data_IF_614015436840
#
_entry.id   IF_614015436840
#
_cell.length_a   1.000
_cell.length_b   1.000
_cell.length_c   1.000
_cell.angle_alpha   90.00
_cell.angle_beta   90.00
_cell.angle_gamma   90.00
#
_symmetry.space_group_name_H-M   'P 1'
#
loop_
_entity.id
_entity.type
_entity.pdbx_description
1 polymer ?
#
# COMPACT_ATOMS: atom_id res chain seq x y z
N UNK A 1 -17.42 -33.32 -7.26
CA UNK A 1 -15.43 -33.59 -6.33
C UNK A 1 -15.68 -32.56 -6.14
N UNK A 2 -14.99 -32.58 -4.98
CA UNK A 2 -15.15 -31.93 -3.75
C UNK A 2 -13.94 -30.84 -4.04
N UNK A 3 -14.08 -29.37 -4.02
CA UNK A 3 -13.03 -28.12 -4.39
C UNK A 3 -11.60 -28.68 -3.78
N UNK A 4 -10.47 -28.95 -4.45
CA UNK A 4 -9.23 -29.14 -3.52
C UNK A 4 -9.12 -27.69 -2.51
N UNK A 5 -8.84 -28.18 -1.52
CA UNK A 5 -8.32 -27.12 -0.03
C UNK A 5 -6.93 -27.11 -0.88
N UNK A 6 -6.56 -25.86 -1.22
CA UNK A 6 -5.14 -25.83 -1.54
C UNK A 6 -4.37 -25.40 0.20
N UNK A 7 -3.52 -26.78 0.44
CA UNK A 7 -3.08 -26.52 1.44
C UNK A 7 -1.88 -25.55 1.65
N UNK A 8 -1.49 -24.44 2.12
CA UNK A 8 -0.62 -23.43 1.89
C UNK A 8 0.88 -24.47 1.89
N UNK A 9 1.60 -24.52 0.99
CA UNK A 9 3.10 -25.06 1.09
C UNK A 9 3.89 -24.29 2.07
N UNK A 10 3.95 -24.32 3.02
CA UNK A 10 4.42 -23.98 4.02
C UNK A 10 6.27 -23.91 4.15
N UNK A 11 7.02 -24.69 3.06
CA UNK A 11 7.84 -25.41 2.88
C UNK A 11 8.56 -24.86 1.21
N UNK A 12 7.66 -23.85 0.69
CA UNK A 12 8.20 -23.00 -0.37
C UNK A 12 8.73 -21.96 0.18
N UNK A 13 10.06 -21.97 0.12
CA UNK A 13 10.97 -20.64 0.02
C UNK A 13 9.98 -19.02 -0.29
N UNK A 14 9.44 -18.51 0.45
CA UNK A 14 9.44 -16.92 -0.25
C UNK A 14 10.09 -16.28 -0.72
N UNK A 15 9.41 -16.32 -2.27
CA UNK A 15 10.12 -15.44 -3.11
C UNK A 15 11.25 -14.38 -2.32
N UNK A 16 12.19 -14.52 -2.22
CA UNK A 16 13.34 -13.56 -1.44
C UNK A 16 13.00 -12.33 -2.04
N UNK A 17 12.70 -11.16 -1.34
CA UNK A 17 12.34 -9.83 -1.85
C UNK A 17 13.80 -8.99 -2.64
N UNK A 18 14.84 -9.78 -2.88
CA UNK A 18 15.67 -9.63 -3.52
C UNK A 18 15.79 -10.08 -5.24
N UNK A 19 14.69 -11.14 -5.20
CA UNK A 19 14.08 -10.84 -7.01
C UNK A 19 12.77 -9.93 -6.89
N UNK A 20 12.26 -9.35 -6.28
CA UNK A 20 11.40 -8.71 -6.77
C UNK A 20 11.64 -7.14 -7.16
N UNK A 21 12.60 -7.41 -7.97
CA UNK A 21 12.88 -6.42 -8.32
C UNK A 21 14.16 -4.94 -7.77
N UNK A 22 15.34 -5.33 -7.46
CA UNK A 22 16.37 -4.35 -7.11
C UNK A 22 16.55 -3.92 -7.95
N UNK A 23 15.96 -3.65 -9.00
CA UNK A 23 16.63 -2.67 -9.65
C UNK A 23 16.29 -1.20 -9.18
N UNK A 24 17.28 -0.97 -8.84
CA UNK A 24 17.29 1.03 -8.36
C UNK A 24 16.96 1.32 -9.24
N UNK A 25 15.75 1.22 -8.98
CA UNK A 25 14.54 3.07 -9.50
C UNK A 25 15.35 3.99 -8.56
N UNK A 26 16.49 5.13 -9.05
CA UNK A 26 16.46 6.31 -8.36
C UNK A 26 15.15 6.73 -8.97
N UNK A 27 14.07 6.89 -8.03
CA UNK A 27 12.73 7.62 -7.76
C UNK A 27 13.23 8.78 -7.90
N UNK A 28 13.75 9.54 -8.64
CA UNK A 28 12.87 11.37 -8.09
C UNK A 28 12.02 11.83 -7.25
N UNK A 29 11.53 11.61 -6.42
CA UNK A 29 10.23 11.50 -5.87
C UNK A 29 9.95 12.88 -5.69
N UNK A 30 11.06 13.62 -6.12
CA UNK A 30 10.92 15.12 -6.80
C UNK A 30 9.09 15.57 -7.19
N UNK A 31 8.99 14.46 -7.96
CA UNK A 31 7.80 14.76 -8.88
C UNK A 31 6.24 14.86 -8.01
N UNK A 32 6.31 13.86 -7.10
CA UNK A 32 5.25 13.26 -6.42
C UNK A 32 4.87 14.26 -5.32
N UNK A 33 6.29 15.10 -4.94
CA UNK A 33 6.13 15.72 -3.20
C UNK A 33 5.60 17.58 -3.00
N UNK A 34 5.61 17.84 -4.25
CA UNK A 34 5.24 19.22 -3.71
C UNK A 34 3.95 19.52 -3.54
N UNK A 35 3.22 18.62 -2.99
CA UNK A 35 2.37 19.01 -2.51
C UNK A 35 1.16 19.43 -1.59
N UNK A 36 2.13 20.17 -0.68
CA UNK A 36 1.48 21.00 0.21
C UNK A 36 1.78 22.23 -0.69
N UNK A 37 2.48 22.55 -1.39
CA UNK A 37 2.93 23.92 -2.09
C UNK A 37 2.03 24.34 -3.70
N UNK A 38 1.48 22.86 -3.91
CA UNK A 38 0.70 22.50 -5.32
C UNK A 38 -0.94 23.28 -4.99
N UNK A 39 -1.40 23.13 -3.97
CA UNK A 39 -2.62 23.42 -3.97
C UNK A 39 -2.58 24.76 -3.97
N UNK A 40 -1.67 25.60 -3.40
CA UNK A 40 -1.69 27.17 -3.39
C UNK A 40 -1.20 27.94 -4.61
N UNK A 41 -0.99 27.08 -5.29
CA UNK A 41 -0.23 27.66 -6.62
C UNK A 41 -0.83 27.65 -7.97
N UNK A 42 -1.30 28.34 -8.81
CA UNK A 42 -2.08 28.21 -10.15
C UNK A 42 -0.92 27.76 -11.07
N UNK A 43 -1.48 26.31 -11.68
CA UNK A 43 -0.81 25.53 -12.49
C UNK A 43 0.13 24.46 -11.52
N UNK A 44 -0.03 24.40 -10.50
CA UNK A 44 0.58 23.66 -9.86
C UNK A 44 0.05 21.77 -10.11
N UNK A 45 -1.36 21.50 -10.52
CA UNK A 45 -1.67 20.59 -11.14
C UNK A 45 -1.27 20.15 -12.25
N UNK A 46 -0.89 20.71 -13.02
CA UNK A 46 -0.81 21.06 -14.78
C UNK A 46 0.77 21.21 -14.56
N UNK A 47 2.09 21.19 -13.79
CA UNK A 47 3.09 20.61 -13.55
C UNK A 47 3.20 19.27 -13.23
N UNK A 48 2.56 19.27 -12.02
CA UNK A 48 2.66 17.91 -12.19
C UNK A 48 1.87 16.91 -13.25
N UNK A 49 1.38 16.62 -13.80
CA UNK A 49 0.98 16.01 -14.72
C UNK A 49 1.61 16.19 -15.85
N UNK A 50 2.56 17.42 -16.16
CA UNK A 50 3.55 17.30 -17.06
C UNK A 50 4.69 16.80 -16.40
N UNK A 51 5.12 16.66 -15.42
CA UNK A 51 6.40 15.62 -14.97
C UNK A 51 6.07 14.17 -14.81
N UNK A 52 4.65 13.77 -14.51
CA UNK A 52 4.38 12.16 -14.64
C UNK A 52 4.32 11.66 -16.18
N UNK A 53 3.92 12.54 -17.15
CA UNK A 53 3.59 12.38 -18.69
C UNK A 53 5.24 12.44 -19.13
N UNK A 54 6.28 13.18 -18.71
CA UNK A 54 7.48 13.13 -19.46
C UNK A 54 8.16 11.32 -18.40
N UNK A 55 7.78 10.84 -17.57
CA UNK A 55 8.41 9.66 -16.73
C UNK A 55 7.32 8.64 -17.01
N UNK A 56 6.50 8.66 -18.09
CA UNK A 56 5.29 7.62 -18.23
C UNK A 56 6.20 6.39 -18.96
N UNK A 57 7.13 6.46 -19.95
CA UNK A 57 7.51 5.62 -21.00
C UNK A 57 9.17 4.76 -20.08
N UNK A 58 8.62 4.80 -18.73
CA UNK A 58 9.31 3.92 -17.71
C UNK A 58 8.00 3.85 -16.53
N UNK A 59 7.38 3.06 -16.69
CA UNK A 59 5.71 3.36 -16.26
C UNK A 59 5.94 2.44 -14.74
N UNK A 60 7.42 1.53 -14.43
CA UNK A 60 7.15 0.87 -13.00
C UNK A 60 6.95 1.87 -11.84
N UNK A 61 7.35 2.66 -11.94
CA UNK A 61 7.61 3.89 -10.42
C UNK A 61 6.15 4.67 -10.78
N UNK A 62 5.55 4.86 -11.89
CA UNK A 62 4.17 5.55 -11.42
C UNK A 62 3.44 5.06 -10.63
N UNK A 63 2.96 3.93 -10.85
CA UNK A 63 1.97 3.80 -9.60
C UNK A 63 2.18 3.56 -8.07
N UNK A 64 3.60 3.53 -7.61
CA UNK A 64 4.10 3.63 -6.78
C UNK A 64 4.10 5.07 -6.22
N UNK A 65 4.45 6.05 -6.90
CA UNK A 65 4.88 7.27 -6.71
C UNK A 65 3.00 8.48 -6.53
N UNK A 66 1.91 7.48 -7.93
CA UNK A 66 0.82 8.07 -7.44
C UNK A 66 0.07 7.64 -6.32
N UNK A 67 0.32 6.51 -5.44
CA UNK A 67 -0.11 6.21 -4.76
C UNK A 67 0.51 6.32 -3.11
N UNK A 68 1.48 6.87 -2.87
CA UNK A 68 2.57 7.76 -2.08
C UNK A 68 2.23 8.87 -1.96
N UNK A 69 1.52 9.71 -2.89
CA UNK A 69 0.74 10.81 -2.94
C UNK A 69 -0.39 11.13 -2.79
N UNK A 70 -1.27 9.86 -3.13
CA UNK A 70 -2.51 10.08 -3.21
C UNK A 70 -3.26 9.38 -1.51
N UNK A 71 -2.65 8.58 -1.01
CA UNK A 71 -2.55 8.17 0.13
C UNK A 71 -2.69 9.42 1.60
N UNK A 72 -2.15 10.37 1.40
CA UNK A 72 -1.88 11.49 2.20
C UNK A 72 -3.07 11.71 3.25
N UNK A 73 -4.77 12.43 1.51
CA UNK A 73 -5.72 12.48 2.65
C UNK A 73 -6.63 11.31 3.41
N UNK A 74 -6.42 10.42 3.14
CA UNK A 74 -7.12 8.91 3.42
C UNK A 74 -6.10 8.70 4.90
N UNK A 75 -4.85 8.99 4.92
CA UNK A 75 -4.50 8.53 6.53
C UNK A 75 -5.25 10.06 7.09
N UNK A 76 -4.85 10.82 6.84
CA UNK A 76 -5.40 12.21 7.85
C UNK A 76 -6.76 11.90 8.75
N UNK A 77 -7.77 10.54 7.66
CA UNK A 77 -8.94 10.38 9.08
C UNK A 77 -8.16 9.66 10.30
N UNK A 78 -6.76 9.24 10.33
CA UNK A 78 -6.19 9.41 11.97
C UNK A 78 -5.17 10.06 11.65
N UNK A 79 -5.21 11.11 12.83
CA UNK A 79 -4.07 12.34 12.76
C UNK A 79 -2.92 12.31 13.46
N UNK A 80 -3.17 11.16 14.48
CA UNK A 80 -2.12 9.93 15.13
C UNK A 80 -0.85 9.33 13.97
N UNK A 81 -1.78 8.44 13.15
CA UNK A 81 -0.63 8.26 11.76
C UNK A 81 -0.50 9.22 10.99
N UNK A 82 -1.29 10.17 10.88
CA UNK A 82 -0.82 10.96 9.46
C UNK A 82 0.33 12.48 9.85
N UNK A 83 0.39 12.26 11.53
CA UNK A 83 1.88 12.94 12.23
C UNK A 83 3.01 12.54 12.04
N UNK A 84 2.95 10.94 11.66
CA UNK A 84 4.28 10.27 12.04
C UNK A 84 4.36 10.19 9.91
N UNK A 85 3.48 9.65 9.95
CA UNK A 85 3.64 9.08 8.60
C UNK A 85 3.81 10.38 6.96
N UNK A 86 3.02 11.22 7.65
CA UNK A 86 2.65 12.03 6.37
C UNK A 86 3.88 13.26 5.82
N UNK A 87 4.60 13.46 6.86
CA UNK A 87 5.74 14.43 7.12
C UNK A 87 7.04 13.31 6.26
N UNK A 88 7.29 11.81 5.93
CA UNK A 88 8.03 10.81 5.53
C UNK A 88 7.06 10.82 3.96
N UNK A 89 6.11 10.47 3.53
CA UNK A 89 5.11 10.30 2.73
C UNK A 89 5.46 11.78 1.50
N UNK A 90 5.69 12.95 1.97
CA UNK A 90 5.97 14.05 1.81
C UNK A 90 7.31 15.01 1.35
N UNK A 91 8.12 13.90 1.57
CA UNK A 91 9.90 13.81 1.52
C UNK A 91 10.50 13.88 0.08
N UNK A 92 11.57 14.34 -0.18
CA UNK A 92 11.57 14.62 -1.72
C UNK A 92 13.19 13.19 -1.66
N UNK A 93 13.25 13.12 -0.73
CA UNK A 93 14.74 11.88 -0.48
C UNK A 93 13.77 10.89 -0.36
N UNK A 94 14.33 9.68 -1.19
CA UNK A 94 13.97 8.31 -1.34
C UNK A 94 15.06 7.30 -0.75
N UNK A 95 14.55 6.39 0.32
CA UNK A 95 15.30 5.69 0.74
C UNK A 95 15.04 4.62 0.52
N UNK A 96 15.96 3.30 -0.53
CA UNK A 96 15.07 1.75 -1.20
C UNK A 96 15.59 0.85 0.08
N UNK A 97 15.97 1.03 1.09
CA UNK A 97 16.48 0.21 2.20
C UNK A 97 14.93 -0.56 2.73
N UNK A 98 15.17 -1.74 3.23
CA UNK A 98 14.47 -2.57 3.72
C UNK A 98 14.40 -1.94 5.20
N UNK A 99 14.04 -1.42 5.88
CA UNK A 99 14.35 -0.59 7.32
C UNK A 99 12.75 0.09 8.08
N UNK A 100 12.95 0.24 9.48
CA UNK A 100 11.76 0.20 9.39
C UNK A 100 11.76 1.73 9.22
N UNK A 101 9.80 1.89 8.91
CA UNK A 101 9.50 3.31 7.87
C UNK A 101 10.15 4.63 8.90
N UNK A 102 9.39 4.42 9.99
CA UNK A 102 10.01 5.86 10.55
C UNK A 102 11.59 6.26 10.76
N UNK A 103 12.57 5.74 10.47
CA UNK A 103 14.02 5.90 10.40
C UNK A 103 14.43 6.18 8.88
N UNK A 104 13.31 6.39 8.36
CA UNK A 104 13.98 6.79 6.54
C UNK A 104 13.55 8.24 6.41
N UNK A 105 14.46 9.13 5.48
CA UNK A 105 14.31 10.22 5.16
C UNK A 105 12.73 10.51 3.96
N UNK A 106 12.17 9.14 3.74
CA UNK A 106 10.92 9.29 2.82
C UNK A 106 10.75 7.66 2.60
N UNK A 107 9.74 7.64 2.72
CA UNK A 107 9.02 6.58 2.42
C UNK A 107 7.87 6.20 1.29
N UNK A 108 7.51 5.41 1.06
CA UNK A 108 6.61 5.12 0.18
C UNK A 108 5.26 4.60 0.55
N UNK A 109 4.39 4.26 -0.36
CA UNK A 109 3.09 3.70 0.31
C UNK A 109 2.48 2.92 -0.65
N UNK A 110 2.12 1.32 -0.76
CA UNK A 110 1.19 0.49 -1.73
C UNK A 110 -0.39 0.62 -0.90
N UNK A 111 -1.21 -0.31 -1.82
CA UNK A 111 -2.59 -0.27 -1.34
C UNK A 111 -2.93 -1.84 -1.70
N UNK A 112 -3.76 -2.42 -1.27
CA UNK A 112 -4.39 -3.86 -1.05
C UNK A 112 -5.94 -3.87 -0.79
N UNK A 113 -6.46 -3.99 -2.05
CA UNK A 113 -8.22 -3.83 -1.49
C UNK A 113 -8.87 -5.31 -2.24
N UNK A 114 -8.34 -5.65 -3.15
CA UNK A 114 -9.08 -6.51 -4.40
C UNK A 114 -8.61 -8.24 -3.60
N UNK A 115 -9.68 -8.91 -3.64
CA UNK A 115 -9.28 -10.03 -3.40
C UNK A 115 -9.72 -11.13 -4.92
N UNK A 116 -10.18 -12.41 -3.99
CA UNK A 116 -10.43 -13.31 -5.37
C UNK A 116 -11.49 -13.47 -6.29
N UNK A 117 -12.39 -12.82 -5.43
CA UNK A 117 -13.83 -12.52 -6.07
C UNK A 117 -13.64 -11.72 -6.63
N UNK A 118 -13.07 -10.23 -6.86
CA UNK A 118 -12.67 -9.35 -7.59
C UNK A 118 -13.15 -7.99 -6.99
N UNK A 119 -12.54 -6.98 -8.00
CA UNK A 119 -12.56 -5.23 -7.38
C UNK A 119 -13.97 -4.72 -7.39
N UNK A 120 -14.75 -5.47 -8.67
CA UNK A 120 -16.13 -4.34 -8.43
C UNK A 120 -17.32 -4.67 -7.15
N UNK A 121 -16.92 -5.63 -6.50
CA UNK A 121 -17.32 -5.90 -4.95
C UNK A 121 -16.53 -6.10 -3.75
N UNK A 122 -15.88 -5.18 -3.27
CA UNK A 122 -14.88 -5.09 -2.34
C UNK A 122 -15.75 -5.61 -1.32
N UNK A 123 -16.88 -4.73 -1.33
CA UNK A 123 -17.55 -5.66 0.99
C UNK A 123 -17.34 -6.81 0.73
N UNK A 124 -17.36 -7.88 -0.14
CA UNK A 124 -17.75 -9.23 -0.43
C UNK A 124 -16.24 -9.51 -0.10
N UNK A 125 -15.28 -8.98 0.63
CA UNK A 125 -13.87 -9.24 1.02
C UNK A 125 -13.59 -10.03 2.69
N UNK A 126 -13.37 -11.00 2.70
CA UNK A 126 -13.22 -12.05 3.29
C UNK A 126 -12.11 -12.38 4.25
N UNK A 127 -10.75 -11.18 4.22
CA UNK A 127 -9.97 -10.87 5.21
C UNK A 127 -10.54 -10.15 6.17
N UNK A 128 -9.65 -11.51 7.38
CA UNK A 128 -10.25 -10.88 8.38
C UNK A 128 -9.28 -9.56 9.40
N UNK A 129 -9.69 -8.92 10.78
CA UNK A 129 -9.09 -7.92 11.39
C UNK A 129 -9.54 -8.08 12.60
N UNK A 130 -8.79 -8.51 13.53
CA UNK A 130 -9.10 -8.44 14.97
C UNK A 130 -8.20 -7.76 16.07
N UNK A 131 -9.20 -6.94 16.51
CA UNK A 131 -8.55 -5.98 17.27
C UNK A 131 -7.71 -6.79 18.44
N UNK A 132 -6.69 -6.05 19.12
CA UNK A 132 -5.23 -6.14 19.97
C UNK A 132 -5.98 -5.37 21.36
N UNK A 133 -5.46 -5.35 22.38
CA UNK A 133 -5.35 -4.85 23.61
C UNK A 133 -4.52 -3.79 23.80
N UNK A 134 -3.24 -3.09 22.45
CA UNK A 134 -2.56 -1.95 22.25
C UNK A 134 -2.79 -1.35 21.20
N UNK A 135 -4.52 -1.55 20.74
CA UNK A 135 -4.82 -0.99 19.72
C UNK A 135 -4.59 -1.14 18.57
N UNK A 136 -3.62 -2.11 18.51
CA UNK A 136 -3.73 -2.62 17.02
C UNK A 136 -4.82 -3.30 16.43
N UNK A 137 -4.36 -3.91 15.47
CA UNK A 137 -4.88 -5.45 14.54
C UNK A 137 -4.09 -6.37 14.33
N UNK A 138 -4.86 -7.49 14.13
CA UNK A 138 -3.85 -9.03 13.74
C UNK A 138 -5.07 -9.04 12.81
N UNK A 139 -4.13 -8.73 11.32
CA UNK A 139 -5.00 -9.22 9.69
C UNK A 139 -4.52 -10.30 9.38
N UNK A 140 -5.47 -10.84 8.96
CA UNK A 140 -5.27 -12.69 8.28
C UNK A 140 -6.24 -12.62 6.74
N UNK A 141 -5.90 -13.22 5.69
CA UNK A 141 -6.86 -13.20 4.69
C UNK A 141 -5.72 -13.26 3.30
N UNK A 142 -6.30 -12.77 2.26
CA UNK A 142 -5.46 -13.16 1.45
C UNK A 142 -5.90 -11.55 0.36
N UNK A 143 -4.94 -11.45 -0.34
CA UNK A 143 -5.23 -9.77 -1.64
C UNK A 143 -4.67 -10.35 -2.81
N UNK A 144 -5.48 -10.66 -3.80
CA UNK A 144 -5.58 -10.77 -5.18
C UNK A 144 -4.67 -9.61 -6.05
N UNK A 145 -4.75 -8.77 -5.34
CA UNK A 145 -3.65 -7.52 -5.71
C UNK A 145 -3.36 -6.78 -5.11
N UNK A 146 -1.78 -6.41 -4.81
CA UNK A 146 -1.60 -5.56 -4.03
C UNK A 146 -0.46 -4.95 -4.76
N UNK A 147 -0.33 -3.50 -5.21
CA UNK A 147 0.34 -2.99 -5.39
C UNK A 147 1.32 -2.07 -5.15
N UNK A 148 2.22 -2.22 -5.52
CA UNK A 148 4.04 -2.05 -5.32
C UNK A 148 4.32 -2.88 -3.86
N UNK A 149 4.15 -4.18 -4.09
CA UNK A 149 4.92 -4.72 -2.50
C UNK A 149 5.91 -4.40 -1.89
N UNK A 150 7.05 -3.71 -2.84
CA UNK A 150 8.22 -3.26 -2.21
C UNK A 150 7.57 -1.64 -1.47
N UNK A 151 6.87 -1.29 -1.54
CA UNK A 151 6.12 -0.09 -0.56
C UNK A 151 6.77 -0.15 0.87
N UNK A 152 6.87 1.11 1.59
CA UNK A 152 7.16 0.62 3.24
C UNK A 152 5.68 0.47 3.97
N UNK A 153 4.68 0.97 3.87
CA UNK A 153 3.29 1.19 4.02
C UNK A 153 1.97 0.61 3.12
N UNK A 154 1.20 0.33 4.06
CA UNK A 154 0.26 -0.27 2.90
C UNK A 154 -1.14 0.14 3.79
N UNK A 155 -2.38 0.58 2.49
CA UNK A 155 -3.68 0.68 2.96
C UNK A 155 -3.68 -0.77 2.52
N UNK A 156 -5.08 -1.13 3.65
CA UNK A 156 -5.66 -2.49 3.26
C UNK A 156 -6.78 -2.54 3.65
N UNK A 157 -7.59 -3.56 3.06
CA UNK A 157 -9.36 -3.29 3.35
C UNK A 157 -9.55 -4.43 4.08
N UNK A 158 -10.04 -4.56 5.51
CA UNK A 158 -10.42 -5.94 5.93
C UNK A 158 -11.55 -6.00 7.01
N UNK A 159 -12.18 -7.05 7.26
CA UNK A 159 -13.34 -7.23 7.88
C UNK A 159 -12.88 -7.24 9.79
N UNK A 160 -13.75 -5.53 10.35
CA UNK A 160 -12.89 -5.31 11.67
C UNK A 160 -14.73 -6.13 12.70
N UNK A 161 -14.68 -6.45 13.76
CA UNK A 161 -16.19 -6.16 13.75
C UNK A 161 -17.01 -5.21 13.66
N UNK A 162 -17.03 -3.97 13.80
CA UNK A 162 -17.71 -2.87 13.25
C UNK A 162 -18.10 -3.24 11.56
N UNK A 163 -17.18 -4.10 10.56
CA UNK A 163 -17.36 -3.86 9.18
C UNK A 163 -16.06 -3.74 8.52
N UNK A 164 -16.18 -3.68 7.43
CA UNK A 164 -15.22 -3.26 6.34
C UNK A 164 -14.87 -1.92 6.79
N UNK A 165 -13.89 -2.36 7.17
CA UNK A 165 -12.34 -1.30 7.73
C UNK A 165 -11.14 -1.12 6.91
N UNK A 166 -10.39 0.30 6.73
CA UNK A 166 -9.57 0.51 6.27
C UNK A 166 -8.08 0.88 7.30
N UNK A 167 -7.07 0.16 7.22
CA UNK A 167 -5.88 -0.62 8.14
C UNK A 167 -4.34 0.03 7.69
N UNK A 168 -3.93 0.76 8.12
CA UNK A 168 -2.09 0.83 7.60
C UNK A 168 -1.39 -0.07 8.36
N UNK A 169 -0.73 -0.58 7.34
CA UNK A 169 0.25 -1.95 7.47
C UNK A 169 1.68 -1.59 7.33
N UNK A 170 2.22 -1.29 8.36
CA UNK A 170 3.80 -1.27 8.05
C UNK A 170 4.40 -2.52 7.53
N UNK A 171 5.64 -2.58 6.51
CA UNK A 171 6.28 -3.38 6.06
C UNK A 171 7.18 -4.31 6.79
N UNK A 172 7.84 -3.17 8.24
CA UNK A 172 8.67 -3.33 9.48
C UNK A 172 7.79 -2.98 10.41
N UNK A 173 7.80 -3.74 11.72
CA UNK A 173 7.18 -3.70 12.61
C UNK A 173 8.27 -2.63 13.30
N UNK A 174 7.55 -2.13 14.29
CA UNK A 174 8.69 -0.97 15.75
C UNK A 174 9.57 -1.75 15.98
N UNK A 175 9.39 -3.23 16.45
CA UNK A 175 10.48 -4.24 17.05
C UNK A 175 11.54 -4.58 15.78
N UNK A 176 11.68 -3.66 14.52
CA UNK A 176 12.65 -3.91 13.58
C UNK A 176 12.34 -5.63 13.07
N UNK A 177 11.28 -5.62 13.16
CA UNK A 177 10.65 -7.53 12.54
C UNK A 177 10.36 -7.14 11.08
N UNK A 178 9.93 -7.88 10.45
CA UNK A 178 8.94 -8.17 8.84
C UNK A 178 7.58 -8.38 9.71
N UNK A 179 6.54 -7.42 9.43
CA UNK A 179 5.24 -7.44 9.27
C UNK A 179 4.83 -9.46 8.20
N UNK A 180 3.75 -9.88 8.67
CA UNK A 180 3.21 -10.90 8.25
C UNK A 180 2.64 -11.21 7.26
N UNK A 181 3.20 -10.41 5.93
CA UNK A 181 2.71 -10.10 4.49
C UNK A 181 3.71 -10.83 3.43
N UNK A 182 2.98 -11.66 2.95
CA UNK A 182 3.90 -12.66 2.54
C UNK A 182 3.20 -12.74 1.26
N UNK A 183 4.50 -12.21 0.04
CA UNK A 183 3.95 -12.48 -1.27
C UNK A 183 4.31 -13.64 -1.59
N UNK A 184 3.09 -13.88 -2.69
CA UNK A 184 3.25 -15.14 -2.97
C UNK A 184 3.33 -15.27 -4.39
N UNK A 185 3.31 -14.11 -5.35
CA UNK A 185 4.07 -14.16 -6.70
C UNK A 185 3.57 -12.72 -7.14
N UNK A 186 4.43 -12.42 -8.24
CA UNK A 186 4.07 -11.07 -8.89
C UNK A 186 2.80 -11.91 -10.08
N UNK A 187 1.81 -10.85 -10.38
CA UNK A 187 0.92 -10.78 -11.23
C UNK A 187 1.23 -11.13 -12.61
N UNK A 188 1.14 -11.78 -13.55
CA UNK A 188 0.39 -12.11 -14.82
C UNK A 188 -0.33 -11.30 -15.82
N UNK A 189 -0.11 -10.08 -16.20
CA UNK A 189 -0.70 -9.12 -16.71
C UNK A 189 -1.07 -9.08 -18.20
N UNK A 190 -2.03 -8.63 -18.93
CA UNK A 190 -2.32 -8.18 -20.14
C UNK A 190 -1.35 -6.99 -20.22
N UNK A 191 -1.32 -5.56 -19.31
CA UNK A 191 -0.67 -4.70 -19.88
C UNK A 191 0.12 -4.47 -18.37
N UNK A 192 0.62 -2.84 -18.33
CA UNK A 192 1.20 -2.74 -17.38
C UNK A 192 2.27 -3.48 -16.91
N UNK A 193 3.27 -4.35 -17.34
CA UNK A 193 4.23 -5.01 -17.07
C UNK A 193 5.59 -4.57 -16.25
N UNK A 194 5.67 -3.43 -15.99
CA UNK A 194 6.82 -2.83 -15.35
C UNK A 194 6.52 -2.45 -13.97
N UNK A 195 4.63 -2.41 -13.62
CA UNK A 195 4.49 -1.89 -12.31
C UNK A 195 4.70 -2.92 -11.68
N UNK A 196 4.85 -3.51 -10.54
CA UNK A 196 5.00 -4.73 -9.73
C UNK A 196 3.94 -4.50 -8.92
N UNK A 197 2.71 -6.20 -9.46
CA UNK A 197 1.68 -6.35 -8.51
C UNK A 197 1.78 -7.69 -8.53
N UNK A 198 1.29 -7.72 -7.22
CA UNK A 198 1.62 -9.14 -6.30
C UNK A 198 0.56 -9.30 -5.72
N UNK A 199 0.31 -10.79 -5.28
CA UNK A 199 -1.04 -11.74 -4.70
C UNK A 199 0.03 -11.63 -3.07
N UNK A 200 -0.93 -11.32 -2.43
CA UNK A 200 -0.66 -11.39 -0.68
C UNK A 200 -1.13 -12.14 0.16
N UNK A 201 -0.49 -12.64 1.45
CA UNK A 201 -1.32 -13.88 2.23
C UNK A 201 -1.08 -12.46 3.28
N UNK A 202 -1.88 -12.31 4.13
CA UNK A 202 -1.41 -12.32 5.74
C UNK A 202 -1.85 -13.11 6.75
N UNK A 203 -0.94 -13.34 7.72
CA UNK A 203 -1.29 -14.58 8.38
C UNK A 203 -0.82 -13.95 10.09
N UNK A 204 -1.18 -13.14 10.25
CA UNK A 204 -1.21 -12.27 11.73
C UNK A 204 -0.39 -11.03 11.62
N UNK A 205 -0.49 -10.49 10.42
CA UNK A 205 -0.02 -9.61 10.21
C UNK A 205 -0.98 -8.35 10.87
N UNK A 206 0.16 -7.14 11.33
CA UNK A 206 0.12 -6.18 12.34
C UNK A 206 -0.50 -4.65 11.76
N UNK A 207 -1.28 -4.12 12.23
CA UNK A 207 -2.06 -3.21 11.50
C UNK A 207 -2.86 -2.04 12.12
N UNK A 208 -2.88 -0.76 12.06
CA UNK A 208 -3.36 0.38 12.60
C UNK A 208 -4.68 0.56 11.82
N UNK A 209 -6.00 1.09 12.53
CA UNK A 209 -7.15 1.30 12.02
C UNK A 209 -6.78 3.14 11.85
N UNK A 210 -7.28 3.10 10.17
CA UNK A 210 -7.08 4.44 9.73
C UNK A 210 -8.48 4.64 9.43
N UNK A 211 -9.30 5.72 10.09
CA UNK A 211 -10.83 5.65 10.31
C UNK A 211 -11.01 5.23 11.28
N UNK A 212 -12.90 4.91 10.84
CA UNK A 212 -13.67 4.64 11.58
C UNK A 212 -14.28 2.88 11.12
N UNK A 213 -14.20 1.93 12.17
CA UNK A 213 -14.36 0.45 11.61
C UNK A 213 -16.04 0.63 10.79
N UNK A 214 -16.01 -0.35 10.16
CA UNK A 214 -17.10 -0.43 8.84
C UNK A 214 -16.92 0.96 7.99
N UNK A 215 -16.15 1.81 8.03
CA UNK A 215 -16.19 3.48 7.29
C UNK A 215 -14.46 2.85 5.99
N UNK A 216 -14.76 1.64 5.93
CA UNK A 216 -13.14 1.44 5.23
C UNK A 216 -13.37 1.68 3.84
N UNK A 217 -14.23 1.54 2.81
CA UNK A 217 -14.69 2.08 1.84
C UNK A 217 -14.39 3.58 1.60
N UNK A 218 -15.45 4.11 2.43
CA UNK A 218 -15.23 5.45 2.01
C UNK A 218 -13.99 6.45 2.57
N UNK A 219 -13.01 5.88 3.74
CA UNK A 219 -11.67 6.30 3.95
C UNK A 219 -10.86 5.89 2.60
N UNK A 220 -10.79 4.64 1.98
CA UNK A 220 -9.57 4.28 1.10
C UNK A 220 -9.91 4.87 -0.16
N UNK A 221 -11.12 5.26 -1.23
CA UNK A 221 -11.73 5.73 -2.22
C UNK A 221 -11.01 7.38 -1.88
N UNK A 222 -10.53 8.01 -1.02
CA UNK A 222 -9.78 9.05 -1.23
C UNK A 222 -8.91 8.97 -1.62
N UNK A 223 -7.48 8.10 -1.70
CA UNK A 223 -7.01 7.73 -2.28
C UNK A 223 -6.91 7.44 -3.34
N UNK A 224 -7.70 6.31 -3.76
CA UNK A 224 -8.31 5.75 -5.08
C UNK A 224 -8.71 7.11 -6.04
N UNK A 225 -9.47 8.11 -5.76
CA UNK A 225 -9.50 9.17 -6.55
C UNK A 225 -8.64 10.04 -7.16
N UNK A 226 -7.50 10.21 -5.78
CA UNK A 226 -6.32 10.74 -6.32
C UNK A 226 -5.62 10.40 -7.68
N UNK A 227 -5.34 8.84 -6.95
CA UNK A 227 -4.78 8.16 -8.12
C UNK A 227 -5.00 7.63 -9.50
N UNK A 228 -6.30 8.30 -10.09
CA UNK A 228 -6.96 8.47 -10.60
C UNK A 228 -6.86 10.18 -11.77
N UNK A 229 -6.21 11.09 -11.01
CA UNK A 229 -6.25 11.83 -11.25
C UNK A 229 -4.53 12.71 -11.79
#
# INVERSE_FOLDING_TARGET
KPADVLTVDHDRPAVRDEDAGNGQLELDLSVPVDTRDADDRPGAHVVRAAKMSVWTPEPGHVCPISMTYAVVPALRHNAELAKVYEPLLTNREYDPELKLATTKAGITSGMSMTEKQGGSDVRAGTSQATPNADGTYTLVGHKWFTSAPMCDIFLVLAQAPGGLSCFLLPRILPDGTRNRMFVQRLKNKLGNHANASSEVEYDGATGCLVGEEGRGVPTIIEMVNLTRL
#
